data_IF_306993511320
#
_entry.id   IF_306993511320
#
_cell.length_a   1.000
_cell.length_b   1.000
_cell.length_c   1.000
_cell.angle_alpha   90.00
_cell.angle_beta   90.00
_cell.angle_gamma   90.00
#
_symmetry.space_group_name_H-M   'P 1'
#
loop_
_entity.id
_entity.type
_entity.pdbx_description
1 polymer ?
#
# COMPACT_ATOMS: atom_id res chain seq x y z
N UNK A 1 18.06 -23.79 33.45
CA UNK A 1 19.35 -23.17 32.89
C UNK A 1 18.73 -23.10 31.75
N UNK A 2 18.44 -21.78 31.18
CA UNK A 2 18.29 -21.52 29.58
C UNK A 2 19.71 -22.08 28.56
N UNK A 3 19.77 -22.89 28.40
CA UNK A 3 20.73 -23.83 27.31
C UNK A 3 20.83 -22.75 26.38
N UNK A 4 22.34 -21.91 26.42
CA UNK A 4 23.41 -21.17 25.55
C UNK A 4 23.57 -21.50 24.23
N UNK A 5 23.35 -21.27 23.15
CA UNK A 5 23.54 -21.35 22.20
C UNK A 5 24.32 -20.65 20.95
N UNK A 6 25.27 -20.95 20.31
CA UNK A 6 26.00 -20.00 19.34
C UNK A 6 25.71 -20.52 18.12
N UNK A 7 25.99 -19.50 17.12
CA UNK A 7 25.74 -19.38 16.18
C UNK A 7 27.16 -18.60 15.02
N UNK A 8 27.68 -19.35 14.05
CA UNK A 8 28.60 -18.44 13.05
C UNK A 8 27.99 -17.79 12.12
N UNK A 9 28.86 -16.28 12.38
CA UNK A 9 29.03 -15.69 11.31
C UNK A 9 27.00 -14.82 11.07
N UNK A 10 26.52 -14.74 12.26
CA UNK A 10 25.08 -14.10 12.41
C UNK A 10 25.19 -13.17 11.64
N UNK A 11 23.89 -13.06 10.98
CA UNK A 11 24.14 -12.16 9.54
C UNK A 11 22.26 -11.39 9.78
N UNK A 12 22.17 -10.34 9.81
CA UNK A 12 20.57 -9.82 9.83
C UNK A 12 20.79 -9.13 8.44
N UNK A 13 19.51 -8.99 7.44
CA UNK A 13 18.80 -8.19 6.77
C UNK A 13 17.57 -7.77 6.87
N UNK A 14 17.44 -6.20 6.98
CA UNK A 14 16.52 -5.57 6.71
C UNK A 14 15.83 -5.02 5.74
N UNK A 15 14.94 -5.71 5.37
CA UNK A 15 14.02 -5.09 3.71
C UNK A 15 13.16 -3.82 4.17
N UNK A 16 13.35 -3.02 3.37
CA UNK A 16 12.67 -1.73 4.28
C UNK A 16 11.57 -1.55 2.77
N UNK A 17 10.44 -1.28 2.77
CA UNK A 17 9.57 -0.93 1.91
C UNK A 17 8.52 0.59 1.91
N UNK A 18 9.07 1.70 1.14
CA UNK A 18 8.10 3.10 1.21
C UNK A 18 7.71 3.33 0.01
N UNK A 19 6.49 3.90 0.22
CA UNK A 19 5.50 4.51 -1.34
C UNK A 19 6.65 5.50 -2.00
N UNK A 20 6.69 5.34 -3.44
CA UNK A 20 7.04 6.19 -3.92
C UNK A 20 6.35 7.31 -5.16
N UNK A 21 5.10 6.59 -5.50
CA UNK A 21 4.15 7.45 -5.59
C UNK A 21 2.80 6.65 -5.37
N UNK A 22 1.80 7.14 -5.50
CA UNK A 22 0.60 7.03 -5.24
C UNK A 22 -0.70 7.14 -5.68
N UNK A 23 -2.01 6.51 -5.85
CA UNK A 23 -2.82 7.39 -6.83
C UNK A 23 -3.30 8.81 -6.21
N UNK A 24 -3.19 9.58 -7.09
CA UNK A 24 -4.00 10.93 -6.59
C UNK A 24 -2.90 11.79 -5.64
N UNK A 25 -1.86 10.94 -5.53
CA UNK A 25 -0.87 12.19 -4.84
C UNK A 25 -0.11 13.18 -5.60
N UNK A 26 0.15 14.18 -5.76
CA UNK A 26 0.51 16.19 -5.87
C UNK A 26 1.80 15.71 -5.77
N UNK A 27 2.88 16.67 -6.76
CA UNK A 27 3.95 16.24 -7.13
C UNK A 27 4.94 16.60 -5.45
N UNK A 28 4.70 17.65 -4.65
CA UNK A 28 4.91 17.73 -3.71
C UNK A 28 4.66 16.24 -2.50
N UNK A 29 3.60 15.49 -2.56
CA UNK A 29 3.22 14.62 -1.54
C UNK A 29 4.48 13.14 -2.17
N UNK A 30 5.01 13.24 -3.82
CA UNK A 30 6.03 12.68 -4.09
C UNK A 30 7.50 12.95 -3.50
N UNK A 31 7.49 13.79 -3.63
CA UNK A 31 9.11 14.86 -3.30
C UNK A 31 9.21 14.68 -1.46
N UNK A 32 8.12 14.71 -0.49
CA UNK A 32 7.62 14.20 0.73
C UNK A 32 8.41 12.79 0.61
N UNK A 33 7.76 11.55 0.18
CA UNK A 33 7.60 9.95 -0.34
C UNK A 33 9.25 10.00 -0.23
N UNK A 34 10.06 10.73 -1.32
CA UNK A 34 11.21 10.53 -1.84
C UNK A 34 12.45 11.00 -0.44
N UNK A 35 12.11 12.36 -0.05
CA UNK A 35 12.76 12.61 1.34
C UNK A 35 12.62 11.99 2.40
N UNK A 36 11.53 10.80 2.79
CA UNK A 36 10.72 10.15 3.39
C UNK A 36 12.36 9.05 3.72
N UNK A 37 12.02 8.38 2.52
CA UNK A 37 13.17 7.20 2.08
C UNK A 37 14.42 7.41 2.17
N UNK A 38 15.17 8.47 1.40
CA UNK A 38 16.12 8.82 1.71
C UNK A 38 16.92 9.54 2.64
N UNK A 39 15.69 10.00 4.24
CA UNK A 39 16.46 9.99 5.47
C UNK A 39 17.04 8.75 6.14
N UNK A 40 16.64 7.51 5.94
CA UNK A 40 16.81 6.64 6.08
C UNK A 40 18.29 6.00 5.75
N UNK A 41 19.25 6.77 4.36
CA UNK A 41 20.46 6.30 3.88
C UNK A 41 21.21 7.09 4.17
N UNK A 42 20.93 8.79 4.77
CA UNK A 42 21.55 9.80 5.03
C UNK A 42 20.78 10.83 6.06
N UNK A 43 20.77 10.46 7.18
CA UNK A 43 20.88 10.94 8.49
C UNK A 43 20.47 12.40 8.48
N UNK A 44 21.70 12.58 7.57
CA UNK A 44 21.67 14.76 7.66
C UNK A 44 20.36 15.22 6.98
N UNK A 45 19.54 14.21 6.19
CA UNK A 45 18.47 15.02 5.51
C UNK A 45 17.53 14.81 6.61
N UNK A 46 17.77 14.70 7.67
CA UNK A 46 16.77 14.42 8.92
C UNK A 46 16.29 16.48 9.05
N UNK A 47 16.55 16.99 8.66
CA UNK A 47 16.24 18.03 8.51
C UNK A 47 15.02 18.40 8.16
N UNK A 48 14.39 19.72 8.58
CA UNK A 48 12.81 20.41 7.70
C UNK A 48 13.32 20.01 6.29
N UNK A 49 11.82 19.74 5.79
CA UNK A 49 11.85 19.01 4.11
C UNK A 49 11.77 20.52 3.45
N UNK A 50 11.34 21.34 3.80
CA UNK A 50 11.14 22.76 3.12
C UNK A 50 13.36 23.48 2.67
N UNK A 51 14.09 22.86 3.86
CA UNK A 51 15.50 23.65 3.97
C UNK A 51 16.27 22.60 2.99
N UNK A 52 15.86 21.06 2.68
CA UNK A 52 16.41 20.47 1.81
C UNK A 52 16.06 19.90 0.44
N UNK A 53 14.66 20.45 0.10
CA UNK A 53 14.38 20.06 -1.24
C UNK A 53 14.60 20.24 -2.66
N UNK A 54 16.06 21.53 -2.41
CA UNK A 54 16.80 21.61 -3.30
C UNK A 54 18.77 21.05 -3.32
N UNK A 55 18.38 20.39 -1.84
CA UNK A 55 19.87 19.37 -2.38
C UNK A 55 19.78 18.60 -3.72
N UNK A 56 21.48 18.79 -4.27
CA UNK A 56 21.66 17.78 -5.63
C UNK A 56 21.41 16.58 -5.27
N UNK A 57 21.68 15.86 -3.88
CA UNK A 57 21.01 14.63 -4.28
C UNK A 57 19.58 14.18 -4.83
N UNK A 58 19.09 15.07 -3.87
CA UNK A 58 17.41 14.68 -4.19
C UNK A 58 17.05 15.19 -5.44
N UNK A 59 17.65 16.03 -6.05
CA UNK A 59 17.79 16.13 -7.67
C UNK A 59 18.11 15.41 -8.29
N UNK A 60 18.62 14.45 -8.09
CA UNK A 60 19.79 13.44 -9.11
C UNK A 60 18.78 12.24 -8.80
N UNK A 61 18.36 12.15 -7.44
CA UNK A 61 17.31 10.72 -7.30
C UNK A 61 16.21 10.91 -7.98
N UNK A 62 15.44 12.13 -8.21
CA UNK A 62 14.35 12.48 -8.57
C UNK A 62 14.69 12.02 -10.14
N UNK A 63 15.92 12.30 -10.38
CA UNK A 63 15.65 11.88 -12.41
C UNK A 63 16.44 10.71 -12.29
N UNK A 64 16.99 9.85 -11.50
CA UNK A 64 17.33 8.66 -11.70
C UNK A 64 15.46 7.44 -11.84
N UNK A 65 14.56 8.02 -10.75
CA UNK A 65 13.62 7.49 -10.39
C UNK A 65 12.47 7.74 -11.72
N UNK A 66 13.00 8.78 -12.85
CA UNK A 66 11.97 8.79 -13.93
C UNK A 66 12.03 7.68 -15.15
N UNK A 67 13.16 6.87 -14.77
CA UNK A 67 13.53 5.78 -15.53
C UNK A 67 12.56 4.66 -16.09
N UNK A 68 12.03 4.46 -17.00
CA UNK A 68 11.36 3.66 -16.93
C UNK A 68 11.90 2.23 -17.00
N UNK A 69 11.76 1.36 -16.52
CA UNK A 69 12.24 0.45 -15.91
C UNK A 69 11.83 -0.90 -15.16
N UNK A 70 11.87 -1.98 -15.09
CA UNK A 70 11.12 -2.76 -14.23
C UNK A 70 12.09 -2.49 -12.27
N UNK A 71 13.26 -1.77 -12.49
CA UNK A 71 13.54 -1.69 -11.26
C UNK A 71 15.43 -0.55 -11.64
N UNK A 72 14.65 0.55 -10.66
CA UNK A 72 16.08 1.09 -11.03
C UNK A 72 17.24 0.82 -9.61
N UNK A 73 18.25 0.98 -9.85
CA UNK A 73 19.47 0.91 -8.66
C UNK A 73 19.64 2.56 -8.60
N UNK A 74 19.42 3.03 -7.08
CA UNK A 74 19.55 4.29 -6.43
C UNK A 74 20.53 4.90 -6.11
N UNK A 75 21.99 3.47 -5.48
CA UNK A 75 22.82 4.10 -4.97
C UNK A 75 24.01 3.11 -6.02
N UNK A 76 24.31 4.32 -6.72
CA UNK A 76 26.00 4.12 -7.96
C UNK A 76 27.31 4.98 -7.53
N UNK A 77 28.29 4.66 -6.97
CA UNK A 77 28.34 3.26 -6.88
C UNK A 77 27.54 2.58 -5.49
N UNK A 78 27.55 1.52 -5.48
CA UNK A 78 26.97 0.50 -4.43
C UNK A 78 27.38 1.08 -3.45
N UNK A 79 27.28 1.47 -2.27
CA UNK A 79 27.83 1.93 -1.01
C UNK A 79 27.84 0.69 0.04
N UNK A 80 28.94 0.23 -0.25
CA UNK A 80 29.39 -0.40 0.87
C UNK A 80 30.08 -0.08 2.34
N UNK A 81 29.27 0.40 3.11
CA UNK A 81 29.68 1.05 4.38
C UNK A 81 30.37 0.08 5.59
N UNK A 82 31.29 0.06 5.80
CA UNK A 82 32.21 -0.79 7.12
C UNK A 82 30.92 -0.34 8.25
N UNK A 83 30.05 -1.16 8.26
CA UNK A 83 29.88 -0.54 10.23
C UNK A 83 30.62 -0.91 11.18
N UNK A 84 31.25 -0.18 11.97
CA UNK A 84 31.89 -0.48 12.99
C UNK A 84 33.20 -1.83 12.72
N UNK A 85 33.96 -1.41 13.85
CA UNK A 85 34.91 -2.82 13.63
C UNK A 85 34.72 -4.19 13.99
N UNK A 86 33.73 -4.65 14.21
CA UNK A 86 33.08 -6.18 14.53
C UNK A 86 31.83 -5.99 13.69
N UNK A 87 31.07 -5.27 12.68
CA UNK A 87 30.25 -5.07 12.23
C UNK A 87 30.27 -4.75 10.83
N UNK A 88 30.21 -5.62 9.74
CA UNK A 88 30.33 -5.48 8.45
C UNK A 88 29.10 -5.25 7.79
N UNK A 89 28.48 -4.38 6.93
CA UNK A 89 27.28 -4.48 6.00
C UNK A 89 27.40 -3.20 5.52
N UNK A 90 25.88 -3.37 4.45
CA UNK A 90 25.97 -2.49 3.22
C UNK A 90 24.53 -1.96 3.18
N UNK A 91 24.10 -1.09 2.25
CA UNK A 91 23.11 -0.78 1.69
C UNK A 91 23.04 -0.99 0.34
N UNK A 92 21.71 -1.41 0.22
CA UNK A 92 21.18 -1.61 -1.46
C UNK A 92 19.61 -1.10 -1.76
N UNK A 93 19.64 0.15 -2.59
CA UNK A 93 19.04 0.78 -2.64
C UNK A 93 18.07 0.59 -3.69
N UNK A 94 16.19 0.56 -4.04
CA UNK A 94 16.12 0.16 -5.78
C UNK A 94 14.58 1.12 -5.42
N UNK A 95 14.34 1.68 -6.82
CA UNK A 95 13.27 1.62 -6.76
C UNK A 95 12.27 0.31 -7.85
N UNK A 96 11.51 -0.02 -7.19
CA UNK A 96 10.35 -1.22 -8.05
C UNK A 96 8.87 -0.50 -8.42
N UNK A 97 8.56 -0.53 -9.34
CA UNK A 97 7.87 0.46 -10.13
C UNK A 97 7.42 2.00 -9.19
N UNK A 98 6.28 1.80 -8.81
CA UNK A 98 5.90 3.05 -7.58
C UNK A 98 6.44 2.53 -5.66
N UNK A 99 7.56 1.84 -6.03
CA UNK A 99 7.91 1.54 -4.48
C UNK A 99 9.45 1.60 -4.39
N UNK A 100 9.95 2.51 -3.29
CA UNK A 100 10.94 2.17 -3.07
C UNK A 100 11.37 0.98 -1.88
N UNK A 101 12.35 0.19 -2.36
CA UNK A 101 12.89 -0.77 -1.88
C UNK A 101 14.74 -0.51 -1.12
N UNK A 102 14.39 -0.70 0.51
CA UNK A 102 15.94 -0.93 0.87
C UNK A 102 16.15 -1.95 1.82
N UNK A 103 17.47 -2.34 1.51
CA UNK A 103 17.81 -3.47 1.99
C UNK A 103 19.17 -2.64 3.02
N UNK A 104 19.27 -3.08 3.67
CA UNK A 104 20.39 -3.09 4.93
C UNK A 104 20.90 -4.46 5.88
N UNK A 105 21.85 -4.45 5.41
CA UNK A 105 23.12 -5.46 5.84
C UNK A 105 23.63 -5.63 6.75
N UNK A 106 24.14 -6.36 7.74
CA UNK A 106 24.69 -6.13 9.14
C UNK A 106 24.82 -7.64 9.62
N UNK A 107 26.42 -8.27 9.62
CA UNK A 107 26.65 -8.89 10.26
C UNK A 107 27.82 -9.11 10.90
N UNK A 108 28.07 -10.09 11.31
CA UNK A 108 29.72 -10.92 12.11
C UNK A 108 30.43 -11.44 10.94
N UNK A 109 32.04 -10.77 10.42
CA UNK A 109 32.96 -11.41 9.81
C UNK A 109 33.83 -12.64 10.21
N UNK A 110 33.68 -12.40 11.46
CA UNK A 110 34.59 -13.40 12.32
C UNK A 110 33.70 -14.87 12.14
N UNK A 111 34.60 -15.84 12.10
CA UNK A 111 34.59 -17.61 12.36
C UNK A 111 33.92 -18.27 13.40
N UNK A 112 34.30 -17.46 14.66
CA UNK A 112 34.00 -17.53 15.74
C UNK A 112 32.47 -17.73 16.44
N UNK A 113 32.40 -18.45 17.21
CA UNK A 113 30.52 -19.29 17.44
C UNK A 113 30.41 -17.51 18.24
N UNK A 114 28.89 -17.00 17.90
CA UNK A 114 28.50 -15.87 18.37
C UNK A 114 27.32 -16.20 19.51
N UNK A 115 26.83 -16.00 20.57
CA UNK A 115 26.02 -16.34 21.13
C UNK A 115 24.56 -15.40 20.18
N UNK A 116 23.54 -15.97 20.66
CA UNK A 116 22.11 -15.46 19.54
C UNK A 116 21.86 -14.38 20.03
N UNK A 117 22.08 -13.64 21.63
CA UNK A 117 21.95 -12.17 21.77
C UNK A 117 22.96 -11.62 20.96
N UNK A 118 24.04 -11.71 20.02
CA UNK A 118 24.22 -11.16 19.07
C UNK A 118 23.64 -10.46 18.07
N UNK A 119 22.65 -11.14 17.63
CA UNK A 119 21.33 -10.45 17.04
C UNK A 119 20.70 -9.30 17.51
N UNK A 120 20.33 -9.55 18.84
CA UNK A 120 20.09 -7.52 19.32
C UNK A 120 20.96 -6.55 19.28
N UNK A 121 22.39 -6.94 19.45
CA UNK A 121 23.23 -6.10 18.88
C UNK A 121 23.11 -5.64 17.20
N UNK A 122 23.13 -6.55 16.30
CA UNK A 122 23.21 -5.88 15.12
C UNK A 122 21.72 -5.08 14.45
N UNK A 123 20.44 -5.83 15.07
CA UNK A 123 19.64 -5.30 15.04
C UNK A 123 19.67 -3.81 15.48
N UNK A 124 20.28 -3.60 16.78
CA UNK A 124 20.22 -2.32 17.26
C UNK A 124 21.09 -1.46 16.33
N UNK A 125 22.19 -1.79 15.74
CA UNK A 125 23.04 -0.83 14.91
C UNK A 125 22.16 -1.02 13.70
N UNK A 126 21.41 -1.98 13.17
CA UNK A 126 20.98 -1.59 11.89
C UNK A 126 19.66 -0.02 12.25
N UNK A 127 18.89 -0.72 12.94
CA UNK A 127 17.73 0.85 13.72
C UNK A 127 18.44 2.25 13.63
N UNK A 128 19.71 2.31 14.52
CA UNK A 128 20.07 3.14 13.71
C UNK A 128 20.54 3.87 13.45
N UNK A 129 20.90 3.31 12.17
CA UNK A 129 21.79 3.37 11.01
C UNK A 129 20.55 4.10 10.14
N UNK A 130 19.56 3.36 9.99
CA UNK A 130 18.04 4.14 9.45
C UNK A 130 17.22 4.86 10.33
N UNK A 131 17.88 5.35 10.89
CA UNK A 131 17.66 6.67 12.59
C UNK A 131 16.29 6.23 12.82
N UNK A 132 16.00 4.61 13.15
CA UNK A 132 14.38 3.97 13.86
C UNK A 132 13.47 4.05 13.04
N UNK A 133 13.96 4.88 11.78
CA UNK A 133 12.57 4.60 10.80
C UNK A 133 12.02 3.31 9.91
N UNK A 134 10.74 2.99 10.25
CA UNK A 134 10.57 2.16 9.80
C UNK A 134 9.87 2.26 8.17
N UNK A 135 9.17 1.65 7.66
CA UNK A 135 8.93 1.07 6.20
C UNK A 135 7.10 1.62 6.45
N UNK A 136 7.14 2.91 5.24
CA UNK A 136 5.34 2.91 5.04
C UNK A 136 4.59 1.90 4.58
N UNK A 137 4.70 0.96 3.58
CA UNK A 137 4.85 -0.39 3.16
C UNK A 137 4.51 -1.37 4.20
N UNK A 138 5.90 -1.64 4.83
CA UNK A 138 6.17 -2.61 5.54
C UNK A 138 7.78 -2.42 5.21
N UNK A 139 8.15 -3.75 6.22
CA UNK A 139 9.54 -4.01 6.74
C UNK A 139 9.58 -5.99 6.99
N UNK A 140 10.78 -6.71 6.24
CA UNK A 140 11.08 -8.23 6.84
C UNK A 140 12.32 -7.78 7.59
N UNK A 141 12.25 -8.59 8.57
CA UNK A 141 14.02 -8.98 8.76
C UNK A 141 14.11 -10.06 8.35
N UNK A 142 15.40 -10.53 7.98
CA UNK A 142 15.80 -11.67 7.51
C UNK A 142 16.99 -12.05 8.64
N UNK A 143 16.71 -12.96 9.18
CA UNK A 143 18.16 -13.50 10.19
C UNK A 143 18.53 -15.04 9.87
N UNK A 144 19.60 -14.84 9.97
CA UNK A 144 20.95 -15.94 9.17
C UNK A 144 21.58 -16.02 10.25
N UNK A 145 22.07 -17.54 10.02
CA UNK A 145 23.43 -17.97 10.84
C UNK A 145 23.70 -19.34 10.48
N UNK A 146 24.57 -19.71 10.64
CA UNK A 146 25.64 -20.95 10.50
C UNK A 146 25.32 -21.85 12.07
N UNK A 147 25.00 -23.25 12.14
CA UNK A 147 25.05 -23.58 13.46
C UNK A 147 26.64 -23.89 13.63
N UNK A 148 26.90 -24.37 14.95
CA UNK A 148 28.24 -24.97 15.46
C UNK A 148 28.14 -26.60 15.47
N UNK A 149 27.14 -27.08 15.24
CA UNK A 149 27.09 -28.32 15.28
C UNK A 149 25.89 -28.67 14.77
N UNK A 150 24.98 -30.15 14.47
CA UNK A 150 24.36 -30.82 14.24
C UNK A 150 23.53 -30.58 15.14
N UNK A 151 22.29 -29.77 14.90
CA UNK A 151 21.05 -30.29 15.85
C UNK A 151 20.03 -30.76 15.86
N UNK A 152 19.10 -31.38 16.73
CA UNK A 152 17.84 -32.10 16.21
C UNK A 152 16.22 -31.31 16.06
N UNK A 153 15.70 -31.37 15.39
CA UNK A 153 14.60 -30.65 15.05
C UNK A 153 14.23 -29.72 16.24
N UNK A 154 13.92 -30.19 17.75
CA UNK A 154 13.12 -29.63 19.19
C UNK A 154 14.52 -28.55 19.27
N UNK A 155 15.55 -29.00 19.57
CA UNK A 155 16.65 -28.18 19.61
C UNK A 155 16.73 -26.91 18.51
N UNK A 156 16.59 -27.23 17.08
CA UNK A 156 16.64 -25.66 15.95
C UNK A 156 15.19 -25.03 16.35
N UNK A 157 14.12 -25.48 16.49
CA UNK A 157 12.56 -24.37 17.06
C UNK A 157 13.35 -23.47 17.98
N UNK A 158 13.81 -24.28 18.88
CA UNK A 158 14.06 -23.73 20.70
C UNK A 158 15.22 -22.23 20.20
N UNK A 159 16.02 -22.60 19.22
CA UNK A 159 17.25 -21.63 18.65
C UNK A 159 16.40 -20.41 17.93
N UNK A 160 15.26 -20.81 17.23
CA UNK A 160 14.66 -20.27 16.50
C UNK A 160 13.75 -19.28 16.78
N UNK A 161 12.99 -19.96 18.48
CA UNK A 161 12.54 -18.89 19.23
C UNK A 161 13.51 -17.94 20.15
N UNK A 162 14.75 -18.63 20.40
CA UNK A 162 15.48 -17.73 21.52
C UNK A 162 16.20 -16.41 20.33
N UNK A 163 16.09 -16.86 19.15
CA UNK A 163 16.66 -15.81 17.81
C UNK A 163 15.39 -14.64 18.01
N UNK A 164 14.20 -14.95 18.07
CA UNK A 164 12.78 -14.20 17.67
C UNK A 164 13.58 -13.41 19.10
N UNK A 165 13.57 -13.80 20.28
CA UNK A 165 13.06 -13.29 21.39
C UNK A 165 14.07 -11.98 21.49
N UNK A 166 14.97 -11.95 20.63
CA UNK A 166 16.47 -10.81 20.41
C UNK A 166 16.14 -9.94 19.93
N UNK A 167 14.86 -10.34 18.41
CA UNK A 167 14.80 -9.78 17.54
C UNK A 167 13.35 -8.76 17.80
N UNK A 168 12.41 -9.08 18.81
CA UNK A 168 11.14 -8.77 19.27
C UNK A 168 11.44 -9.13 21.03
N UNK A 169 12.19 -8.42 21.76
CA UNK A 169 12.12 -8.54 23.14
C UNK A 169 10.80 -8.34 23.89
N UNK A 170 9.97 -7.32 23.20
CA UNK A 170 8.89 -6.93 23.81
C UNK A 170 7.76 -8.12 23.76
N UNK A 171 7.75 -9.00 23.21
CA UNK A 171 6.60 -10.15 23.50
C UNK A 171 6.78 -11.07 24.05
N UNK A 172 5.49 -11.13 24.72
CA UNK A 172 5.10 -11.82 25.64
C UNK A 172 4.37 -13.03 25.60
N UNK A 173 4.19 -13.67 24.33
CA UNK A 173 3.67 -14.70 23.73
C UNK A 173 4.01 -15.94 23.88
N UNK A 174 3.18 -16.97 23.48
CA UNK A 174 4.14 -18.35 22.58
C UNK A 174 3.99 -17.87 21.25
N UNK A 175 5.46 -18.08 20.90
CA UNK A 175 5.74 -17.84 19.67
C UNK A 175 5.21 -18.79 18.77
N UNK A 176 4.26 -18.57 17.90
CA UNK A 176 3.72 -19.44 16.56
C UNK A 176 5.05 -19.14 15.55
N UNK A 177 5.97 -20.58 15.81
CA UNK A 177 6.54 -20.34 14.43
C UNK A 177 5.43 -21.42 13.37
N UNK A 178 5.27 -20.47 12.35
CA UNK A 178 5.03 -21.55 11.09
C UNK A 178 5.91 -22.46 10.83
N UNK A 179 5.14 -23.36 10.51
CA UNK A 179 5.87 -24.69 9.92
C UNK A 179 7.16 -24.79 9.41
N UNK A 180 8.15 -25.61 9.87
CA UNK A 180 9.58 -25.61 9.76
C UNK A 180 9.99 -25.78 7.88
N UNK A 181 10.04 -24.81 7.63
CA UNK A 181 10.38 -25.03 6.16
C UNK A 181 11.91 -25.33 5.49
N UNK A 182 12.26 -25.20 4.44
CA UNK A 182 13.53 -25.39 4.12
C UNK A 182 13.87 -23.89 3.19
N UNK A 183 15.29 -23.61 2.96
CA UNK A 183 15.63 -22.45 2.26
C UNK A 183 17.02 -22.74 2.20
N UNK A 184 17.14 -23.25 1.08
CA UNK A 184 18.64 -23.01 0.41
C UNK A 184 19.76 -24.40 1.46
N UNK A 185 18.82 -25.56 1.66
CA UNK A 185 19.54 -26.29 2.38
C UNK A 185 19.66 -25.84 3.86
N UNK A 186 19.09 -24.92 4.52
CA UNK A 186 19.18 -24.20 5.66
C UNK A 186 17.61 -25.03 6.16
N UNK A 187 17.61 -24.65 7.60
CA UNK A 187 16.27 -24.62 8.40
C UNK A 187 15.34 -23.38 8.35
N UNK A 188 14.21 -22.97 7.98
CA UNK A 188 13.99 -21.86 8.07
C UNK A 188 12.41 -21.81 8.64
N UNK A 189 12.15 -20.43 9.29
CA UNK A 189 11.36 -20.57 10.31
C UNK A 189 10.41 -19.08 9.86
N UNK A 190 9.00 -18.52 9.21
CA UNK A 190 8.65 -17.65 8.99
C UNK A 190 7.55 -17.17 11.19
N UNK A 191 7.75 -15.88 11.13
CA UNK A 191 6.81 -15.59 12.23
C UNK A 191 6.23 -13.75 11.06
N UNK A 192 4.52 -13.81 11.44
CA UNK A 192 4.25 -12.98 11.28
C UNK A 192 3.12 -12.65 11.98
N UNK A 193 3.19 -11.51 12.80
CA UNK A 193 2.29 -10.73 13.67
C UNK A 193 1.01 -10.22 12.81
N UNK A 194 0.02 -10.25 12.48
CA UNK A 194 -0.94 -9.50 12.23
C UNK A 194 -1.21 -8.44 12.46
N UNK A 195 -1.70 -7.06 12.29
CA UNK A 195 -2.36 -6.20 12.90
C UNK A 195 -3.59 -6.46 13.87
N UNK A 196 -3.46 -5.90 15.09
CA UNK A 196 -4.71 -6.51 16.04
C UNK A 196 -6.02 -5.38 15.37
N UNK A 197 -5.48 -4.33 14.94
CA UNK A 197 -6.69 -3.46 13.92
C UNK A 197 -6.02 -2.82 12.99
N UNK A 198 -6.93 -3.62 11.96
CA UNK A 198 -6.32 -3.32 10.52
C UNK A 198 -7.11 -1.84 9.74
N UNK A 199 -7.77 -1.10 10.62
CA UNK A 199 -7.93 0.57 10.58
C UNK A 199 -6.84 1.24 10.87
N UNK A 200 -5.91 0.61 12.09
CA UNK A 200 -5.45 1.33 13.31
C UNK A 200 -4.19 1.76 12.38
N UNK A 201 -3.35 2.75 11.91
CA UNK A 201 -2.26 3.09 11.70
C UNK A 201 -1.29 2.90 12.32
N UNK A 202 -1.09 2.75 13.53
CA UNK A 202 0.19 2.18 14.25
C UNK A 202 0.13 0.51 14.71
N UNK A 203 -1.15 -0.26 14.73
CA UNK A 203 -1.11 -1.29 14.72
C UNK A 203 -0.39 -1.64 12.99
N UNK A 204 -0.97 -1.61 12.19
CA UNK A 204 -0.34 -2.07 10.87
C UNK A 204 1.83 -1.43 10.94
N UNK A 205 1.33 -0.23 11.31
CA UNK A 205 3.14 -0.23 11.68
C UNK A 205 3.65 -1.02 12.33
N UNK A 206 3.10 -1.43 13.63
CA UNK A 206 3.86 -2.48 14.60
C UNK A 206 4.21 -4.06 13.87
N UNK A 207 3.15 -4.21 12.68
CA UNK A 207 3.06 -5.75 12.56
C UNK A 207 4.52 -6.00 11.86
N UNK A 208 4.85 -6.83 12.78
CA UNK A 208 6.41 -7.53 12.79
C UNK A 208 6.35 -9.10 11.72
N UNK A 209 7.26 -8.79 10.51
CA UNK A 209 8.02 -9.78 10.18
C UNK A 209 9.48 -10.18 10.11
N UNK A 210 9.83 -11.70 10.40
CA UNK A 210 10.82 -11.99 10.57
C UNK A 210 10.35 -13.36 9.85
N UNK A 211 11.78 -13.59 8.79
CA UNK A 211 12.25 -14.83 8.42
C UNK A 211 13.76 -14.81 9.06
N UNK A 212 13.37 -16.53 9.59
CA UNK A 212 14.83 -16.90 10.17
C UNK A 212 15.24 -18.15 9.63
N UNK A 213 16.49 -17.74 9.09
CA UNK A 213 17.37 -19.30 8.54
C UNK A 213 18.28 -20.14 9.18
N UNK A 214 18.46 -20.97 9.69
CA UNK A 214 19.44 -21.73 10.13
C UNK A 214 20.53 -22.63 9.15
N UNK A 215 21.44 -22.53 8.67
CA UNK A 215 22.14 -23.36 8.00
C UNK A 215 23.01 -24.42 8.59
N UNK A 216 23.22 -25.43 8.15
CA UNK A 216 23.75 -26.51 8.85
C UNK A 216 25.80 -26.49 8.68
N UNK A 217 26.28 -27.40 9.91
CA UNK A 217 28.06 -26.69 9.98
C UNK A 217 28.82 -27.61 8.69
N UNK A 218 28.08 -28.36 7.76
CA UNK A 218 28.16 -29.16 6.88
C UNK A 218 28.51 -28.01 5.45
N UNK A 219 27.63 -27.31 5.35
CA UNK A 219 27.35 -26.49 4.54
C UNK A 219 28.90 -25.42 4.59
N UNK A 220 29.61 -24.72 3.26
CA UNK A 220 30.40 -23.96 2.96
C UNK A 220 29.35 -22.68 3.22
N UNK A 221 30.15 -21.84 4.35
CA UNK A 221 29.92 -20.34 4.53
C UNK A 221 30.07 -19.46 3.30
N UNK A 222 31.40 -19.73 2.26
CA UNK A 222 31.14 -19.43 1.41
C UNK A 222 29.94 -19.18 0.32
N UNK A 223 29.46 -20.61 0.14
CA UNK A 223 28.40 -20.92 -0.47
C UNK A 223 27.27 -20.85 -0.21
N UNK A 224 26.70 -20.42 1.34
CA UNK A 224 25.57 -19.74 2.02
C UNK A 224 25.66 -18.43 1.36
N UNK A 225 27.00 -18.01 1.38
CA UNK A 225 26.39 -16.25 1.55
C UNK A 225 26.52 -16.23 0.09
N UNK A 226 27.22 -16.78 -1.20
CA UNK A 226 26.74 -17.06 -2.95
C UNK A 226 25.74 -17.27 -2.94
N UNK A 227 24.74 -18.01 -2.46
CA UNK A 227 23.32 -18.96 -2.67
C UNK A 227 22.63 -17.64 -2.17
N UNK A 228 22.60 -16.86 -0.90
CA UNK A 228 22.15 -16.18 -0.88
C UNK A 228 22.19 -14.95 -1.30
N UNK A 229 23.42 -14.30 -1.78
CA UNK A 229 23.44 -13.23 -2.87
C UNK A 229 22.86 -13.06 -4.10
N UNK A 230 22.25 -14.73 -4.79
CA UNK A 230 22.30 -14.98 -5.78
C UNK A 230 20.50 -14.51 -5.62
N UNK A 231 20.10 -14.78 -5.01
CA UNK A 231 18.44 -14.39 -5.00
C UNK A 231 18.25 -13.17 -4.08
N UNK A 232 19.25 -12.50 -3.78
CA UNK A 232 18.85 -11.25 -3.09
C UNK A 232 17.35 -10.26 -3.53
N UNK A 233 18.20 -10.41 -4.86
CA UNK A 233 17.07 -9.49 -5.78
C UNK A 233 15.85 -9.95 -5.86
N UNK A 234 15.53 -12.04 -6.00
CA UNK A 234 14.42 -12.05 -5.81
C UNK A 234 13.44 -12.03 -4.42
N UNK A 235 14.26 -11.75 -2.99
CA UNK A 235 13.70 -11.83 -1.84
C UNK A 235 13.53 -10.52 -2.00
N UNK A 236 14.47 -9.73 -2.36
CA UNK A 236 13.65 -8.09 -2.31
C UNK A 236 12.15 -8.29 -2.51
N UNK A 237 11.74 -8.66 -4.15
CA UNK A 237 10.86 -8.29 -4.66
C UNK A 237 9.75 -9.09 -4.18
N UNK A 238 10.02 -10.12 -3.44
CA UNK A 238 9.06 -11.10 -2.46
C UNK A 238 8.27 -10.49 -1.62
N UNK A 239 9.66 -10.14 -1.11
CA UNK A 239 8.93 -9.38 0.25
C UNK A 239 8.06 -8.20 -0.21
N UNK A 240 8.17 -7.18 -1.07
CA UNK A 240 8.11 -6.16 -1.82
C UNK A 240 6.33 -6.57 -2.01
N UNK A 241 6.49 -7.73 -2.75
CA UNK A 241 4.86 -7.87 -3.03
C UNK A 241 4.00 -8.45 -1.79
N UNK A 242 4.66 -8.78 -0.73
CA UNK A 242 3.77 -9.36 0.28
C UNK A 242 3.46 -8.41 1.37
N UNK A 243 4.44 -7.16 1.30
CA UNK A 243 3.76 -6.14 1.91
C UNK A 243 3.12 -5.00 1.53
N UNK A 244 3.45 -5.23 0.03
CA UNK A 244 2.32 -4.63 -0.59
C UNK A 244 0.94 -5.26 -0.85
N UNK A 245 0.84 -6.36 -0.43
CA UNK A 245 -0.73 -6.69 -0.58
C UNK A 245 -1.68 -6.24 1.03
N UNK A 246 -0.40 -6.63 2.32
CA UNK A 246 -0.50 -6.05 3.38
C UNK A 246 -1.07 -4.60 3.37
N UNK A 247 -0.73 -3.94 2.73
CA UNK A 247 -0.79 -2.55 2.79
C UNK A 247 -1.71 -2.02 2.39
N UNK A 248 -2.17 -2.33 0.88
CA UNK A 248 -2.78 -2.07 -0.07
C UNK A 248 -4.27 -2.86 0.87
N UNK A 249 -4.69 -3.88 1.77
CA UNK A 249 -5.29 -4.87 2.56
C UNK A 249 -6.00 -3.70 3.33
N UNK A 250 -4.75 -2.77 3.95
CA UNK A 250 -4.94 -2.05 5.16
C UNK A 250 -5.34 -0.68 4.69
N UNK A 251 -4.85 -0.42 3.46
CA UNK A 251 -5.75 0.99 3.03
C UNK A 251 -7.42 0.48 2.62
N UNK A 252 -7.71 -0.31 2.09
CA UNK A 252 -8.71 -1.08 1.65
C UNK A 252 -9.67 -1.05 2.85
N UNK A 253 -9.32 -0.84 4.35
CA UNK A 253 -10.45 -1.10 5.66
C UNK A 253 -10.72 0.42 5.90
N UNK A 254 -9.58 1.18 5.85
CA UNK A 254 -10.06 2.70 5.85
C UNK A 254 -10.74 3.45 4.64
N UNK A 255 -10.59 2.68 3.46
CA UNK A 255 -11.81 3.09 2.55
C UNK A 255 -13.17 2.71 3.25
N UNK A 256 -13.04 1.36 2.92
CA UNK A 256 -14.74 0.35 3.71
C UNK A 256 -15.24 1.82 4.67
N UNK A 257 -14.47 1.96 5.52
CA UNK A 257 -14.90 2.36 6.95
C UNK A 257 -15.42 3.93 6.33
N UNK A 258 -14.79 4.89 5.47
CA UNK A 258 -15.41 5.86 4.82
C UNK A 258 -16.58 6.14 4.33
N UNK A 259 -16.23 5.14 2.84
CA UNK A 259 -17.66 4.89 2.48
C UNK A 259 -18.77 4.61 2.90
N UNK A 260 -18.76 3.78 4.33
CA UNK A 260 -19.56 3.33 5.20
C UNK A 260 -20.45 4.41 5.62
N UNK A 261 -19.48 5.07 6.25
CA UNK A 261 -20.02 6.58 7.00
C UNK A 261 -20.51 7.64 5.62
N UNK A 262 -20.05 7.60 4.45
CA UNK A 262 -20.94 8.32 3.38
C UNK A 262 -22.02 7.86 3.00
N UNK A 263 -22.39 6.41 3.04
CA UNK A 263 -23.20 5.34 2.77
C UNK A 263 -24.45 5.85 3.84
N UNK A 264 -23.72 6.00 5.40
CA UNK A 264 -25.09 6.17 6.17
C UNK A 264 -25.72 7.67 6.22
N UNK A 265 -24.73 8.58 5.64
CA UNK A 265 -25.21 10.29 5.70
C UNK A 265 -26.35 10.28 4.12
N UNK A 266 -26.24 9.15 3.05
CA UNK A 266 -27.07 8.71 2.25
C UNK A 266 -28.51 8.46 2.49
N UNK A 267 -28.48 7.77 3.46
CA UNK A 267 -29.45 7.20 3.98
C UNK A 267 -30.07 8.04 4.46
N UNK A 268 -29.86 8.80 5.58
CA UNK A 268 -30.40 10.06 6.17
C UNK A 268 -31.32 10.72 5.03
N UNK A 269 -30.28 11.51 3.96
CA UNK A 269 -30.53 12.11 2.81
C UNK A 269 -31.43 11.79 2.52
N UNK A 270 -32.08 10.41 1.77
CA UNK A 270 -33.04 9.45 1.68
C UNK A 270 -34.44 9.51 2.45
N UNK A 271 -34.33 9.97 3.59
CA UNK A 271 -35.25 10.16 4.55
C UNK A 271 -35.61 11.46 4.39
N UNK A 272 -34.93 12.34 4.43
CA UNK A 272 -35.02 13.53 4.51
C UNK A 272 -35.87 14.17 3.25
N UNK A 273 -35.47 13.70 1.67
CA UNK A 273 -36.12 13.79 0.81
C UNK A 273 -37.61 13.11 0.64
N UNK A 274 -37.81 11.89 1.79
CA UNK A 274 -39.15 11.35 1.76
C UNK A 274 -40.02 12.52 2.55
N UNK A 275 -39.74 12.44 3.44
CA UNK A 275 -40.13 13.91 4.49
C UNK A 275 -40.31 15.25 3.40
N UNK A 276 -39.63 15.61 3.09
CA UNK A 276 -40.07 16.77 2.24
C UNK A 276 -40.84 16.55 1.10
N UNK A 277 -40.97 15.12 0.15
CA UNK A 277 -42.11 14.63 -0.35
C UNK A 277 -43.47 14.70 -0.23
N UNK A 278 -43.53 14.63 1.31
CA UNK A 278 -44.78 14.65 1.86
C UNK A 278 -45.07 15.81 2.01
N UNK A 279 -44.33 16.76 2.46
CA UNK A 279 -44.45 18.42 2.54
C UNK A 279 -45.09 19.28 1.52
N UNK A 280 -44.23 18.40 0.02
CA UNK A 280 -44.81 18.89 -1.57
C UNK A 280 -46.42 19.26 -1.31
N UNK A 281 -46.78 17.29 -1.06
CA UNK A 281 -48.42 16.97 -1.34
C UNK A 281 -49.14 18.23 -0.33
N UNK A 282 -48.57 18.98 0.69
CA UNK A 282 -49.08 19.43 1.60
C UNK A 282 -49.34 20.84 1.25
N UNK A 283 -48.51 21.37 0.46
CA UNK A 283 -47.92 22.90 -0.18
C UNK A 283 -46.88 23.52 0.20
N UNK A 284 -46.21 22.99 1.24
CA UNK A 284 -45.55 23.62 1.94
C UNK A 284 -44.10 23.03 1.88
N UNK A 285 -43.35 23.23 0.27
CA UNK A 285 -42.39 23.10 0.08
C UNK A 285 -41.04 23.69 0.33
N UNK A 286 -40.12 23.89 1.00
CA UNK A 286 -39.10 24.47 0.75
C UNK A 286 -38.36 24.75 -0.10
N UNK A 287 -37.92 25.01 -1.20
CA UNK A 287 -37.23 25.31 -2.50
C UNK A 287 -35.90 25.29 -1.64
N UNK A 288 -35.34 26.42 -1.06
CA UNK A 288 -34.00 26.52 -0.54
C UNK A 288 -33.50 25.09 -0.06
N UNK A 289 -34.16 24.80 0.75
CA UNK A 289 -33.99 23.37 1.73
C UNK A 289 -33.90 22.89 0.51
N UNK A 290 -34.40 22.45 -0.47
CA UNK A 290 -34.28 21.10 -1.74
C UNK A 290 -32.89 21.22 -2.39
N UNK A 291 -32.74 22.64 -2.57
CA UNK A 291 -31.57 23.37 -3.44
C UNK A 291 -30.10 22.90 -2.47
N UNK A 292 -29.90 22.89 -1.15
CA UNK A 292 -29.13 23.27 -0.01
C UNK A 292 -29.53 21.00 -0.20
N UNK A 293 -30.04 20.55 -0.25
CA UNK A 293 -29.67 18.80 -0.03
C UNK A 293 -29.11 18.33 -1.37
N UNK A 294 -29.73 19.28 -2.23
CA UNK A 294 -28.70 18.95 -3.63
C UNK A 294 -27.91 18.63 -3.85
N UNK A 295 -27.15 20.13 -3.72
CA UNK A 295 -26.01 20.43 -3.41
C UNK A 295 -24.42 19.41 -2.44
N UNK A 296 -25.38 18.84 -1.01
CA UNK A 296 -24.74 18.31 0.27
C UNK A 296 -24.67 16.45 -0.78
N UNK A 297 -26.07 16.23 -1.67
CA UNK A 297 -26.02 14.74 -2.02
C UNK A 297 -25.07 14.70 -3.41
N UNK A 298 -24.98 16.13 -3.84
CA UNK A 298 -23.59 15.62 -4.95
C UNK A 298 -21.79 16.14 -4.45
N UNK A 299 -22.00 16.45 -3.47
CA UNK A 299 -21.07 16.53 -2.63
C UNK A 299 -20.40 14.75 -1.92
N UNK A 300 -21.34 14.19 -1.85
CA UNK A 300 -21.43 12.72 -0.73
C UNK A 300 -21.10 11.88 -1.98
N UNK A 301 -22.08 12.09 -3.16
CA UNK A 301 -21.51 11.37 -4.43
C UNK A 301 -20.11 11.70 -4.98
N UNK A 302 -19.88 12.73 -5.15
CA UNK A 302 -18.09 12.85 -5.20
C UNK A 302 -17.25 12.19 -3.94
N UNK A 303 -17.17 12.11 -3.00
CA UNK A 303 -16.19 11.68 -2.21
C UNK A 303 -16.58 10.34 -2.28
N UNK A 304 -17.62 9.62 -2.52
CA UNK A 304 -18.26 8.33 -2.64
C UNK A 304 -17.40 7.45 -4.09
N UNK A 305 -17.29 8.51 -5.04
CA UNK A 305 -17.40 7.94 -6.34
C UNK A 305 -15.84 7.68 -6.25
N UNK A 306 -14.87 8.66 -5.69
CA UNK A 306 -13.42 9.12 -5.14
C UNK A 306 -12.94 7.66 -4.49
N UNK A 307 -13.80 7.29 -3.13
CA UNK A 307 -13.42 6.85 -2.49
C UNK A 307 -13.50 5.24 -2.93
N UNK A 308 -14.71 4.87 -3.52
CA UNK A 308 -14.98 3.70 -4.17
C UNK A 308 -13.97 3.32 -5.71
N UNK A 309 -13.52 4.16 -5.93
CA UNK A 309 -12.42 4.35 -7.12
C UNK A 309 -10.94 3.74 -6.67
N UNK A 310 -10.55 4.64 -5.39
CA UNK A 310 -9.92 3.86 -4.78
C UNK A 310 -9.37 2.42 -4.01
N UNK A 311 -10.59 2.13 -3.54
CA UNK A 311 -11.15 0.85 -3.03
C UNK A 311 -10.86 -0.30 -4.11
N UNK A 312 -11.57 0.42 -5.28
CA UNK A 312 -10.69 -0.76 -6.83
C UNK A 312 -9.65 -0.92 -6.71
N UNK A 313 -8.48 0.14 -7.23
CA UNK A 313 -7.52 0.32 -7.21
C UNK A 313 -6.51 -0.51 -5.83
N UNK A 314 -7.29 -0.76 -4.85
CA UNK A 314 -6.45 -1.36 -4.00
C UNK A 314 -6.78 -3.01 -4.04
N UNK A 315 -7.99 -3.37 -4.26
CA UNK A 315 -8.04 -4.25 -5.03
C UNK A 315 -6.96 -4.99 -6.22
N UNK A 316 -7.21 -4.61 -7.17
CA UNK A 316 -6.10 -4.23 -8.66
C UNK A 316 -4.45 -4.65 -7.99
N UNK A 317 -4.35 -4.26 -6.60
CA UNK A 317 -2.87 -4.05 -6.48
C UNK A 317 -3.08 -5.16 -5.28
N UNK A 318 -4.08 -5.91 -4.90
CA UNK A 318 -3.82 -7.25 -3.84
C UNK A 318 -3.18 -7.97 -5.23
N UNK A 319 -4.48 -7.83 -6.30
CA UNK A 319 -4.38 -9.19 -7.68
C UNK A 319 -2.89 -9.77 -7.78
N UNK A 320 -2.42 -8.21 -8.40
CA UNK A 320 -1.44 -8.29 -9.01
C UNK A 320 -0.11 -8.70 -8.35
N UNK A 321 0.12 -7.98 -7.15
CA UNK A 321 1.11 -8.16 -5.80
C UNK A 321 0.83 -9.45 -5.77
N UNK A 322 -0.10 -10.70 -5.72
CA UNK A 322 -0.65 -12.27 -5.04
C UNK A 322 0.39 -12.15 -6.13
N UNK A 323 -0.51 -12.37 -7.41
CA UNK A 323 0.42 -12.73 -8.83
C UNK A 323 1.66 -13.14 -8.80
N UNK A 324 2.27 -11.79 -8.81
CA UNK A 324 3.89 -11.71 -8.62
C UNK A 324 4.67 -12.12 -7.70
N UNK A 325 3.92 -12.38 -6.25
CA UNK A 325 4.26 -12.86 -5.23
C UNK A 325 4.48 -14.45 -5.21
N UNK A 326 3.47 -15.35 -5.95
CA UNK A 326 3.27 -16.51 -6.33
C UNK A 326 4.13 -17.16 -7.62
N UNK A 327 4.23 -16.05 -8.55
CA UNK A 327 5.74 -16.30 -9.32
C UNK A 327 6.96 -16.48 -9.17
N UNK A 328 7.18 -15.11 -8.21
CA UNK A 328 8.30 -15.24 -7.25
C UNK A 328 9.04 -16.19 -6.56
N UNK A 329 7.90 -17.19 -5.70
CA UNK A 329 7.95 -17.83 -5.12
C UNK A 329 8.50 -19.28 -5.99
N UNK A 330 7.56 -19.45 -6.61
CA UNK A 330 8.02 -20.76 -7.87
C UNK A 330 9.28 -20.20 -8.60
N UNK A 331 9.70 -19.48 -8.65
CA UNK A 331 11.26 -19.14 -9.15
C UNK A 331 12.43 -19.45 -8.34
N UNK A 332 12.01 -18.85 -7.28
CA UNK A 332 12.82 -19.40 -6.17
C UNK A 332 12.65 -20.59 -5.80
N UNK A 333 11.84 -21.40 -5.56
CA UNK A 333 11.66 -23.07 -5.67
C UNK A 333 12.39 -24.00 -6.38
N UNK A 334 12.17 -23.28 -8.08
CA UNK A 334 12.52 -23.82 -8.97
C UNK A 334 13.90 -24.03 -8.79
N UNK A 335 14.45 -22.74 -8.90
CA UNK A 335 16.23 -22.54 -9.17
C UNK A 335 17.30 -23.40 -7.66
N UNK A 336 16.29 -23.12 -6.69
CA UNK A 336 17.10 -23.70 -5.40
C UNK A 336 15.76 -25.14 -4.75
N UNK A 337 16.40 -26.57 -5.37
CA UNK A 337 15.57 -27.45 -5.35
C UNK A 337 15.47 -28.01 -3.79
N UNK A 338 16.33 -27.09 -3.13
CA UNK A 338 17.04 -27.69 -1.46
C UNK A 338 15.90 -26.01 -0.79
N UNK A 339 15.11 -25.87 -1.91
CA UNK A 339 13.85 -24.58 -0.82
C UNK A 339 12.41 -24.83 -0.73
N UNK A 340 12.19 -25.30 0.22
CA UNK A 340 10.51 -25.52 0.37
C UNK A 340 9.87 -24.63 1.21
N UNK A 341 9.23 -23.89 1.14
CA UNK A 341 8.74 -22.15 1.91
C UNK A 341 7.61 -22.36 1.77
N UNK A 342 7.03 -23.47 2.57
CA UNK A 342 5.66 -23.78 2.72
C UNK A 342 4.89 -23.18 3.74
N UNK A 343 5.31 -22.04 4.45
CA UNK A 343 4.85 -21.28 5.14
C UNK A 343 4.73 -20.44 4.32
N UNK A 344 5.40 -19.72 3.38
CA UNK A 344 5.34 -18.13 2.13
C UNK A 344 4.06 -18.56 1.03
N UNK A 345 3.72 -19.73 1.14
CA UNK A 345 2.94 -20.59 -0.02
C UNK A 345 1.35 -20.03 0.87
N UNK A 346 1.75 -20.55 1.85
CA UNK A 346 0.50 -20.47 2.82
C UNK A 346 0.02 -19.08 3.11
N UNK A 347 0.51 -17.92 3.01
CA UNK A 347 0.45 -16.62 3.35
C UNK A 347 0.02 -16.42 2.24
N UNK A 348 0.49 -17.01 0.51
CA UNK A 348 -0.18 -16.70 -1.03
C UNK A 348 -1.34 -17.07 -1.07
N UNK A 349 -1.74 -18.43 -0.36
CA UNK A 349 -2.65 -18.77 -0.24
C UNK A 349 -4.07 -17.74 0.68
N UNK A 350 -3.20 -17.91 1.75
CA UNK A 350 -4.58 -16.69 2.71
C UNK A 350 -4.45 -15.54 2.39
N UNK A 351 -3.82 -15.27 1.74
CA UNK A 351 -4.13 -13.36 1.37
C UNK A 351 -5.01 -13.98 -0.49
N UNK A 352 -5.13 -14.87 -0.72
CA UNK A 352 -6.30 -15.13 -1.93
C UNK A 352 -7.70 -15.28 -1.18
N UNK A 353 -7.40 -15.95 0.22
CA UNK A 353 -9.13 -16.33 0.19
C UNK A 353 -9.11 -15.39 1.07
N UNK A 354 -8.66 -14.29 2.02
CA UNK A 354 -8.91 -13.62 2.97
C UNK A 354 -9.17 -11.92 2.55
N UNK A 355 -8.14 -11.60 2.36
CA UNK A 355 -7.75 -10.30 1.75
C UNK A 355 -8.21 -10.34 0.34
N UNK A 356 -7.80 -10.97 -0.53
CA UNK A 356 -8.75 -10.34 -2.20
C UNK A 356 -9.99 -10.71 -2.12
N UNK A 357 -10.57 -11.69 -1.11
CA UNK A 357 -12.10 -12.41 -1.75
C UNK A 357 -12.63 -10.80 -0.31
N UNK A 358 -12.31 -10.72 0.36
CA UNK A 358 -13.31 -10.12 1.15
C UNK A 358 -12.96 -7.99 0.67
N UNK A 359 -11.76 -7.78 -0.22
CA UNK A 359 -11.68 -6.49 -0.79
C UNK A 359 -13.01 -6.67 -2.19
N UNK A 360 -12.86 -8.10 -2.62
CA UNK A 360 -13.51 -8.05 -3.74
C UNK A 360 -15.27 -7.89 -3.44
N UNK A 361 -15.77 -8.66 -2.20
CA UNK A 361 -17.21 -8.82 -1.57
C UNK A 361 -16.99 -7.22 -1.12
N UNK A 362 -16.22 -6.35 -0.70
CA UNK A 362 -16.69 -5.32 -0.22
C UNK A 362 -16.58 -4.30 -1.19
N UNK A 363 -16.22 -4.35 -2.36
CA UNK A 363 -16.53 -3.49 -3.53
C UNK A 363 -17.91 -4.18 -3.97
N UNK A 364 -17.94 -5.03 -4.46
CA UNK A 364 -19.36 -5.68 -5.11
C UNK A 364 -20.44 -5.27 -4.09
N UNK A 365 -20.10 -4.68 -2.88
CA UNK A 365 -21.40 -4.70 -2.01
C UNK A 365 -21.35 -3.00 -1.20
N UNK A 366 -20.73 -2.22 -2.32
CA UNK A 366 -20.31 -0.84 -2.01
C UNK A 366 -20.54 -0.14 -3.38
N UNK A 367 -20.50 -1.04 -4.27
CA UNK A 367 -20.71 -0.45 -5.43
C UNK A 367 -22.31 0.12 -6.30
N UNK A 368 -23.38 -0.74 -5.13
CA UNK A 368 -24.44 0.15 -5.37
C UNK A 368 -25.31 1.08 -4.80
N UNK A 369 -24.09 1.73 -3.85
CA UNK A 369 -24.65 3.13 -3.40
C UNK A 369 -24.05 4.07 -4.48
N UNK A 370 -23.06 4.20 -4.96
CA UNK A 370 -23.27 4.90 -6.14
C UNK A 370 -24.33 5.29 -7.34
N UNK A 371 -24.98 3.90 -7.73
CA UNK A 371 -26.12 4.37 -8.20
C UNK A 371 -27.72 4.49 -7.63
N UNK A 372 -27.27 4.14 -6.14
CA UNK A 372 -28.48 4.68 -5.19
C UNK A 372 -28.53 6.73 -5.05
N UNK A 373 -27.27 7.00 -4.98
CA UNK A 373 -26.74 8.19 -5.03
C UNK A 373 -26.96 8.89 -6.33
N UNK A 374 -27.02 8.48 -7.80
CA UNK A 374 -27.43 9.13 -8.93
C UNK A 374 -29.01 9.05 -8.86
N UNK A 375 -29.76 8.19 -8.39
CA UNK A 375 -30.95 8.24 -8.34
C UNK A 375 -31.65 9.03 -7.82
N UNK A 376 -31.14 9.03 -6.55
CA UNK A 376 -30.90 10.34 -5.51
C UNK A 376 -31.43 11.81 -5.99
N UNK A 377 -29.98 11.57 -6.70
CA UNK A 377 -29.94 13.16 -7.35
C UNK A 377 -30.86 13.63 -8.30
N UNK A 378 -31.38 12.50 -9.07
CA UNK A 378 -32.18 12.62 -10.17
C UNK A 378 -33.66 12.65 -9.64
N UNK A 379 -33.66 12.58 -8.88
CA UNK A 379 -35.58 12.25 -7.84
C UNK A 379 -35.47 13.70 -7.56
N UNK A 380 -34.44 13.88 -7.02
CA UNK A 380 -34.40 15.89 -6.21
C UNK A 380 -34.80 16.55 -6.93
N UNK A 381 -33.99 16.71 -8.37
CA UNK A 381 -33.88 17.78 -8.91
C UNK A 381 -35.41 17.06 -9.82
N UNK A 382 -36.05 15.58 -10.30
CA UNK A 382 -37.36 15.86 -10.72
C UNK A 382 -38.72 16.83 -9.85
N UNK A 383 -38.24 16.60 -8.73
CA UNK A 383 -39.24 16.81 -7.84
C UNK A 383 -39.05 18.77 -7.97
N UNK A 384 -37.62 19.45 -7.94
CA UNK A 384 -37.50 20.73 -8.46
C UNK A 384 -38.69 21.45 -9.12
N UNK A 385 -37.98 20.52 -10.55
CA UNK A 385 -39.17 20.57 -11.85
C UNK A 385 -40.54 20.81 -11.77
N UNK A 386 -40.15 19.36 -11.05
CA UNK A 386 -41.87 19.45 -10.65
C UNK A 386 -42.69 21.04 -9.79
N UNK A 387 -42.26 20.94 -9.06
CA UNK A 387 -42.21 22.22 -8.35
C UNK A 387 -42.22 23.61 -8.73
N UNK A 388 -41.08 23.87 -9.87
CA UNK A 388 -41.04 25.29 -10.32
C UNK A 388 -41.81 25.47 -11.90
N UNK A 389 -42.05 23.97 -12.70
CA UNK A 389 -43.54 23.98 -13.57
C UNK A 389 -44.21 24.54 -12.56
N UNK A 390 -44.98 24.63 -11.43
CA UNK A 390 -45.95 25.17 -10.71
C UNK A 390 -45.63 26.63 -10.13
N UNK A 391 -44.61 27.18 -10.34
CA UNK A 391 -44.62 28.64 -9.76
C UNK A 391 -43.48 29.65 -10.39
N UNK A 392 -42.91 29.34 -11.37
CA UNK A 392 -41.78 30.28 -12.03
C UNK A 392 -40.93 29.77 -12.85
N UNK A 393 -40.60 29.99 -14.16
CA UNK A 393 -39.76 30.01 -15.13
C UNK A 393 -38.62 29.97 -15.27
N UNK A 394 -37.76 30.90 -14.31
CA UNK A 394 -36.46 31.09 -14.29
C UNK A 394 -35.33 30.63 -13.75
N UNK A 395 -35.82 29.35 -12.86
CA UNK A 395 -34.50 28.22 -12.08
C UNK A 395 -34.31 27.01 -13.18
N UNK A 396 -35.13 26.88 -13.89
CA UNK A 396 -35.21 25.62 -15.38
C UNK A 396 -33.45 25.24 -15.74
N UNK A 397 -33.23 26.83 -16.24
CA UNK A 397 -32.07 26.50 -17.26
C UNK A 397 -30.89 26.28 -16.21
N UNK A 398 -30.56 26.28 -15.07
CA UNK A 398 -29.31 26.08 -14.09
C UNK A 398 -29.44 24.40 -13.74
N UNK A 399 -30.20 24.17 -13.46
CA UNK A 399 -30.33 22.61 -13.31
C UNK A 399 -30.13 21.78 -13.84
N UNK A 400 -31.23 21.94 -15.14
CA UNK A 400 -31.33 21.05 -16.09
C UNK A 400 -29.81 20.92 -16.86
N UNK A 401 -28.88 22.30 -16.95
CA UNK A 401 -27.58 22.23 -17.88
C UNK A 401 -26.49 21.46 -16.34
N UNK A 402 -26.78 21.80 -15.30
CA UNK A 402 -25.66 21.41 -14.17
C UNK A 402 -26.11 19.49 -14.55
N UNK A 403 -27.15 18.96 -14.14
CA UNK A 403 -27.38 17.44 -14.43
C UNK A 403 -26.93 16.68 -15.69
N UNK A 404 -27.35 17.89 -17.25
CA UNK A 404 -26.53 16.81 -18.07
C UNK A 404 -25.05 17.11 -18.25
N UNK A 405 -24.69 17.94 -17.72
CA UNK A 405 -23.24 18.08 -17.73
C UNK A 405 -22.42 17.40 -16.44
N UNK A 406 -23.12 16.85 -15.55
CA UNK A 406 -22.41 15.68 -14.96
C UNK A 406 -22.51 14.41 -15.62
N UNK A 407 -23.77 14.08 -15.82
CA UNK A 407 -23.96 12.52 -16.66
C UNK A 407 -23.18 12.82 -17.71
N UNK A 408 -22.92 13.81 -18.61
CA UNK A 408 -22.07 13.41 -19.93
C UNK A 408 -20.53 13.22 -19.11
N UNK A 409 -20.38 14.07 -18.22
CA UNK A 409 -18.95 13.80 -17.50
C UNK A 409 -18.48 12.28 -17.38
N UNK A 410 -19.60 11.71 -16.43
CA UNK A 410 -19.69 10.28 -16.22
C UNK A 410 -19.12 9.56 -17.69
N UNK A 411 -19.98 9.62 -18.30
CA UNK A 411 -19.87 8.95 -19.64
C UNK A 411 -18.68 8.78 -20.62
N UNK A 412 -18.31 10.26 -20.44
CA UNK A 412 -16.88 10.69 -21.16
C UNK A 412 -16.22 10.37 -20.53
N UNK A 413 -15.81 10.15 -19.12
CA UNK A 413 -14.48 9.55 -18.49
C UNK A 413 -15.03 8.46 -18.33
N UNK A 414 -15.84 7.04 -18.34
CA UNK A 414 -15.74 5.86 -18.77
C UNK A 414 -15.00 5.60 -19.69
N UNK A 415 -15.55 6.50 -21.02
CA UNK A 415 -14.88 5.97 -22.17
C UNK A 415 -13.62 6.06 -22.52
N UNK A 416 -13.33 7.27 -22.00
CA UNK A 416 -11.83 7.79 -21.90
C UNK A 416 -11.13 7.50 -21.39
N UNK A 417 -10.78 6.65 -20.27
CA UNK A 417 -10.35 5.96 -19.26
C UNK A 417 -10.39 4.39 -19.90
N UNK A 418 -11.79 3.56 -20.76
CA UNK A 418 -11.16 2.71 -21.37
C UNK A 418 -10.36 2.57 -22.51
N UNK A 419 -10.49 3.54 -23.12
CA UNK A 419 -9.65 3.73 -24.42
C UNK A 419 -8.54 4.75 -24.02
N UNK A 420 -7.80 5.41 -23.28
CA UNK A 420 -7.29 5.60 -22.97
C UNK A 420 -6.64 5.43 -21.16
N UNK A 421 -5.77 3.95 -20.92
CA UNK A 421 -6.33 4.03 -19.77
C UNK A 421 -4.78 4.91 -18.71
N UNK A 422 -4.82 5.86 -17.58
CA UNK A 422 -4.27 6.45 -17.17
C UNK A 422 -2.46 6.02 -17.28
N UNK A 423 -1.84 6.80 -17.66
CA UNK A 423 -0.80 6.74 -17.56
C UNK A 423 -0.18 6.95 -16.02
N UNK A 424 0.54 5.83 -15.52
CA UNK A 424 1.03 5.42 -14.01
C UNK A 424 1.60 6.66 -13.38
N UNK A 425 2.09 7.59 -14.09
CA UNK A 425 3.27 9.08 -13.99
C UNK A 425 2.40 10.24 -13.81
N UNK A 426 0.59 10.54 -14.23
CA UNK A 426 0.10 11.85 -14.13
C UNK A 426 -1.02 11.36 -13.17
N UNK A 427 -1.11 12.21 -12.33
CA UNK A 427 -2.29 12.93 -11.15
C UNK A 427 -3.37 12.45 -11.79
N UNK A 428 -4.57 12.10 -11.13
CA UNK A 428 -5.93 11.65 -11.95
C UNK A 428 -6.50 12.72 -12.57
N UNK A 429 -6.26 14.18 -12.00
CA UNK A 429 -7.23 15.31 -11.99
C UNK A 429 -6.28 16.15 -13.26
N UNK A 430 -5.21 15.76 -13.56
CA UNK A 430 -4.35 16.09 -15.10
C UNK A 430 -4.61 15.05 -16.44
N UNK A 431 -4.94 14.19 -15.90
CA UNK A 431 -4.95 13.25 -16.80
C UNK A 431 -5.86 13.75 -18.24
N UNK A 432 -5.29 13.07 -19.51
CA UNK A 432 -5.64 13.45 -20.54
C UNK A 432 -7.87 12.70 -20.74
N UNK A 433 -8.03 11.57 -19.92
CA UNK A 433 -9.33 11.27 -19.56
C UNK A 433 -10.29 12.70 -19.07
N UNK A 434 -9.90 12.54 -17.45
CA UNK A 434 -10.49 13.54 -16.50
C UNK A 434 -10.38 15.41 -17.25
N UNK A 435 -9.52 15.61 -17.55
CA UNK A 435 -9.93 17.09 -18.62
C UNK A 435 -10.63 17.04 -19.50
N UNK A 436 -10.64 15.93 -20.72
CA UNK A 436 -11.86 15.95 -21.08
C UNK A 436 -13.18 15.67 -21.19
N UNK A 437 -13.05 14.87 -20.27
CA UNK A 437 -14.41 14.63 -19.21
C UNK A 437 -14.99 16.20 -18.92
N UNK A 438 -14.08 16.79 -18.05
CA UNK A 438 -14.85 18.42 -17.46
C UNK A 438 -15.22 19.16 -18.68
N UNK A 439 -14.00 19.26 -19.68
CA UNK A 439 -14.42 19.87 -20.90
C UNK A 439 -15.49 19.17 -21.20
N UNK A 440 -16.01 18.51 -21.66
CA UNK A 440 -17.13 17.56 -22.21
C UNK A 440 -18.63 17.82 -21.48
N UNK A 441 -18.41 17.75 -20.28
CA UNK A 441 -19.14 18.44 -19.11
C UNK A 441 -19.26 19.92 -19.20
N UNK A 442 -18.90 20.71 -19.64
CA UNK A 442 -18.71 22.10 -19.00
C UNK A 442 -19.92 22.62 -20.92
N UNK A 443 -18.81 21.86 -21.81
CA UNK A 443 -19.65 22.58 -23.12
C UNK A 443 -21.09 21.64 -23.28
N UNK A 444 -21.25 20.56 -22.43
CA UNK A 444 -22.39 20.23 -22.79
C UNK A 444 -23.67 20.76 -21.78
N UNK A 445 -23.10 21.34 -20.78
CA UNK A 445 -23.72 22.18 -20.17
C UNK A 445 -24.38 23.38 -20.77
N UNK A 446 -23.35 24.12 -21.39
CA UNK A 446 -23.45 25.42 -22.08
C UNK A 446 -24.17 25.27 -23.59
N UNK A 447 -24.14 24.07 -24.06
CA UNK A 447 -24.63 23.40 -24.94
C UNK A 447 -26.74 23.49 -24.65
N UNK A 448 -26.65 23.29 -23.51
CA UNK A 448 -27.98 22.47 -23.32
C UNK A 448 -28.79 24.02 -22.72
N UNK A 449 -27.73 24.75 -21.83
CA UNK A 449 -27.74 26.17 -21.48
C UNK A 449 -28.26 27.04 -22.84
N UNK A 450 -27.91 27.26 -23.91
CA UNK A 450 -28.01 27.73 -25.47
C UNK A 450 -29.41 27.01 -25.65
N UNK A 451 -29.44 25.80 -26.24
CA UNK A 451 -30.97 25.55 -26.91
C UNK A 451 -31.87 25.31 -25.55
N UNK A 452 -32.20 25.48 -24.21
CA UNK A 452 -33.26 25.78 -22.91
C UNK A 452 -33.64 27.32 -23.57
N UNK A 453 -32.03 28.35 -23.88
CA UNK A 453 -32.83 29.76 -24.01
C UNK A 453 -33.31 29.88 -25.94
N UNK A 454 -32.92 29.29 -26.69
CA UNK A 454 -33.31 29.43 -27.67
C UNK A 454 -34.86 28.75 -27.85
N UNK A 455 -35.34 27.49 -27.19
CA UNK A 455 -36.36 27.01 -27.36
C UNK A 455 -37.84 27.86 -26.96
N UNK A 456 -37.27 28.77 -26.07
CA UNK A 456 -38.06 29.53 -25.10
C UNK A 456 -38.28 31.37 -25.91
N UNK A 457 -37.91 30.99 -26.85
CA UNK A 457 -38.13 32.77 -27.95
C UNK A 457 -38.85 31.90 -28.82
#
# INVERSE_FOLDING_TARGET
MNQQYNLTYPTIDLFVYDLQQGLGQTDEQVNQNRHYFWRKIKPDLNKDYEKVKDDNLLKQLATLEKTEADYVKLLIPEKLENFQPDLAGYYYALQLGDTYALQVDGGVTDELGKPISKFQDIKQNIESRIDHQQGKIGQTWFVWGQLEKIYNPEEIIAIAEQCYTQINPSFQGKIALQSQSSFLGGSAFEVWEQPSDWVNEQNFKDSLHIFICFFPPQQSVENIKKSIANIYFDLIRLFCYRHKILWAYYQSRKLKSRIKKDFNEVQETVKKIRDLGQQLNNGRLNLEELQKTLTDTLTILSEYAINLSYLDDQRRTIKVNLNNYQKRLEKISRENSNSQLQSMQQFGEFSADKYLLQIETDYINLSPGLTLLQNLISTIQGTIDIYQAKSDRNLENFIGSAGIGLATSQIASSVLVAQYPPNSKTPFFLTTAFLWSVVAGVLTSIIAWILFKKIRR
#
